data_IF_169711941610
#
_entry.id   IF_169711941610
#
_cell.length_a   1.000
_cell.length_b   1.000
_cell.length_c   1.000
_cell.angle_alpha   90.00
_cell.angle_beta   90.00
_cell.angle_gamma   90.00
#
_symmetry.space_group_name_H-M   'P 1'
#
loop_
_entity.id
_entity.type
_entity.pdbx_description
1 polymer ?
#
# COMPACT_ATOMS: atom_id res chain seq x y z
N UNK A 1 17.48 9.46 -63.87
CA UNK A 1 16.71 9.72 -65.25
C UNK A 1 15.67 9.40 -65.20
N UNK A 2 14.05 9.41 -64.56
CA UNK A 2 13.53 10.85 -65.08
C UNK A 2 12.84 10.18 -66.79
N UNK A 3 11.23 9.99 -67.01
CA UNK A 3 10.18 10.67 -65.55
C UNK A 3 9.34 9.50 -66.27
N UNK A 4 7.90 9.36 -66.10
CA UNK A 4 6.53 10.62 -65.79
C UNK A 4 5.46 9.96 -65.21
N UNK A 5 4.52 10.18 -64.17
CA UNK A 5 3.20 10.99 -64.33
C UNK A 5 2.72 11.10 -66.00
N UNK A 6 1.05 10.87 -65.94
CA UNK A 6 0.10 10.48 -64.95
C UNK A 6 -0.78 9.44 -65.13
N UNK A 7 -2.19 9.35 -64.57
CA UNK A 7 -3.57 10.37 -64.11
C UNK A 7 -4.34 10.09 -63.04
N UNK A 8 -5.62 11.03 -62.89
CA UNK A 8 -5.78 10.69 -62.08
C UNK A 8 -7.37 9.82 -61.53
N UNK A 9 -8.15 9.82 -60.87
CA UNK A 9 -9.55 9.72 -60.21
C UNK A 9 -9.61 9.85 -58.45
N UNK A 10 -9.89 10.80 -58.21
CA UNK A 10 -10.37 10.53 -56.94
C UNK A 10 -11.45 11.48 -56.79
N UNK A 11 -12.76 11.46 -56.50
CA UNK A 11 -14.37 11.80 -56.08
C UNK A 11 -14.56 12.90 -54.51
N UNK A 12 -15.21 14.03 -55.13
CA UNK A 12 -15.32 15.26 -54.21
C UNK A 12 -16.14 14.50 -53.18
N UNK A 13 -15.56 14.38 -51.95
CA UNK A 13 -16.87 13.78 -50.99
C UNK A 13 -17.07 15.52 -50.76
N UNK A 14 -18.21 15.59 -50.00
CA UNK A 14 -19.22 17.05 -50.04
C UNK A 14 -18.07 17.34 -48.30
N UNK A 15 -17.91 18.46 -48.09
CA UNK A 15 -16.85 18.83 -47.13
C UNK A 15 -18.10 19.29 -45.71
N UNK A 16 -17.94 18.21 -44.75
CA UNK A 16 -18.73 18.23 -43.87
C UNK A 16 -18.12 19.44 -42.97
N UNK A 17 -19.65 20.56 -42.96
CA UNK A 17 -19.13 21.83 -42.49
C UNK A 17 -18.56 21.87 -40.71
N UNK A 18 -17.15 21.55 -40.73
CA UNK A 18 -17.19 21.73 -38.98
C UNK A 18 -17.45 23.25 -38.22
N UNK A 19 -18.70 23.26 -37.86
CA UNK A 19 -19.12 24.22 -36.54
C UNK A 19 -18.24 24.96 -35.76
N UNK A 20 -16.91 25.29 -36.35
CA UNK A 20 -16.19 25.46 -35.05
C UNK A 20 -16.33 26.43 -34.30
N UNK A 21 -17.35 26.45 -33.56
CA UNK A 21 -17.56 26.86 -31.70
C UNK A 21 -16.41 26.37 -30.97
N UNK A 22 -15.84 27.22 -30.54
CA UNK A 22 -15.26 27.00 -29.19
C UNK A 22 -16.07 27.31 -28.10
N UNK A 23 -15.86 26.44 -26.73
CA UNK A 23 -16.50 27.01 -25.79
C UNK A 23 -16.30 27.63 -25.39
N UNK A 24 -16.85 29.06 -25.25
CA UNK A 24 -15.71 29.96 -24.80
C UNK A 24 -15.51 30.37 -22.84
N UNK A 25 -14.66 29.45 -23.16
CA UNK A 25 -13.81 30.00 -21.62
C UNK A 25 -13.14 31.57 -21.38
N UNK A 26 -13.93 32.25 -20.81
CA UNK A 26 -13.85 33.01 -20.47
C UNK A 26 -12.52 33.56 -19.36
N UNK A 27 -12.03 34.32 -19.27
CA UNK A 27 -10.56 34.34 -18.11
C UNK A 27 -11.26 34.52 -16.66
N UNK A 28 -12.09 34.71 -16.21
CA UNK A 28 -12.85 34.50 -14.89
C UNK A 28 -13.12 32.76 -14.50
N UNK A 29 -13.63 32.08 -15.54
CA UNK A 29 -13.48 31.00 -15.42
C UNK A 29 -12.04 29.94 -15.28
N UNK A 30 -11.33 30.54 -16.11
CA UNK A 30 -9.91 30.16 -15.54
C UNK A 30 -9.10 30.23 -14.32
N UNK A 31 -9.40 31.18 -13.48
CA UNK A 31 -9.13 31.81 -12.20
C UNK A 31 -9.67 30.59 -11.31
N UNK A 32 -11.08 30.40 -11.77
CA UNK A 32 -11.73 29.88 -10.56
C UNK A 32 -11.35 28.34 -10.18
N UNK A 33 -10.92 28.07 -11.53
CA UNK A 33 -10.50 26.54 -11.57
C UNK A 33 -9.13 26.44 -11.16
N UNK A 34 -8.55 27.23 -11.49
CA UNK A 34 -7.03 27.56 -10.73
C UNK A 34 -6.86 27.76 -9.15
N UNK A 35 -7.89 28.50 -8.57
CA UNK A 35 -8.16 28.27 -7.15
C UNK A 35 -9.14 26.92 -6.62
N UNK A 36 -9.30 26.35 -7.22
CA UNK A 36 -10.06 25.00 -6.54
C UNK A 36 -11.31 25.40 -6.33
N UNK A 37 -12.04 26.47 -6.93
CA UNK A 37 -13.26 26.43 -6.81
C UNK A 37 -14.47 25.44 -7.28
N UNK A 38 -15.51 25.22 -6.58
CA UNK A 38 -16.44 23.97 -7.82
C UNK A 38 -16.60 24.29 -8.87
N UNK A 39 -16.71 22.84 -9.52
CA UNK A 39 -17.25 23.28 -11.01
C UNK A 39 -18.42 23.67 -11.18
N UNK A 40 -18.75 24.59 -11.89
CA UNK A 40 -20.25 25.44 -12.20
C UNK A 40 -21.15 24.06 -12.69
N UNK A 41 -22.32 23.98 -11.21
CA UNK A 41 -23.51 23.37 -11.71
C UNK A 41 -24.32 23.23 -12.43
N UNK A 42 -24.04 24.50 -13.07
CA UNK A 42 -24.83 24.55 -14.57
C UNK A 42 -24.06 24.80 -15.64
N UNK A 43 -23.74 23.95 -16.51
CA UNK A 43 -23.05 24.47 -17.79
C UNK A 43 -24.24 24.43 -18.82
N UNK A 44 -24.35 25.94 -20.04
CA UNK A 44 -24.82 25.67 -20.65
C UNK A 44 -24.54 24.00 -21.30
N UNK A 45 -26.33 24.14 -22.11
CA UNK A 45 -25.98 22.64 -23.02
C UNK A 45 -25.48 22.23 -24.20
N UNK A 46 -24.67 21.78 -24.04
CA UNK A 46 -24.31 21.39 -25.61
C UNK A 46 -25.29 21.58 -26.42
N UNK A 47 -24.72 21.76 -27.52
CA UNK A 47 -26.05 21.87 -28.63
C UNK A 47 -26.91 21.00 -29.27
N UNK A 48 -26.38 19.52 -28.29
CA UNK A 48 -27.71 18.66 -28.69
C UNK A 48 -28.35 18.57 -27.62
N UNK A 49 -28.59 18.84 -26.55
CA UNK A 49 -29.94 19.63 -25.87
C UNK A 49 -30.33 20.41 -26.79
N UNK A 50 -31.20 19.96 -27.91
CA UNK A 50 -32.64 20.76 -28.15
C UNK A 50 -33.73 20.47 -27.45
N UNK A 51 -33.56 21.54 -26.37
CA UNK A 51 -34.97 21.40 -25.31
C UNK A 51 -36.31 20.67 -26.23
N UNK A 52 -36.71 19.86 -25.61
CA UNK A 52 -37.68 19.07 -25.91
C UNK A 52 -39.10 20.02 -26.24
N UNK A 53 -39.67 20.46 -26.74
CA UNK A 53 -40.95 21.20 -26.88
C UNK A 53 -42.08 20.71 -25.58
N UNK A 54 -42.36 21.53 -24.80
CA UNK A 54 -43.17 20.74 -23.86
C UNK A 54 -44.50 20.29 -24.68
N UNK A 55 -44.50 19.11 -23.62
CA UNK A 55 -45.39 17.93 -24.57
C UNK A 55 -46.79 18.16 -24.25
N UNK A 56 -47.63 18.99 -25.25
CA UNK A 56 -49.35 19.56 -25.18
C UNK A 56 -49.49 18.44 -25.76
N UNK A 57 -50.43 17.74 -24.83
CA UNK A 57 -51.04 16.15 -24.89
C UNK A 57 -51.29 16.24 -26.30
N UNK A 58 -50.86 15.23 -27.02
CA UNK A 58 -51.32 15.47 -28.45
C UNK A 58 -52.50 14.88 -28.93
N UNK A 59 -53.51 15.41 -29.29
CA UNK A 59 -54.91 14.56 -29.34
C UNK A 59 -54.72 13.64 -30.31
N UNK A 60 -55.51 13.09 -29.47
CA UNK A 60 -55.31 11.28 -29.34
C UNK A 60 -56.17 10.33 -30.76
N UNK A 61 -54.55 10.74 -31.77
CA UNK A 61 -55.19 10.28 -32.96
C UNK A 61 -55.58 9.20 -33.28
N UNK A 62 -56.69 8.02 -32.99
CA UNK A 62 -57.57 7.10 -33.30
C UNK A 62 -56.98 6.56 -34.46
N UNK A 63 -55.65 5.51 -34.48
CA UNK A 63 -55.75 4.79 -35.51
C UNK A 63 -56.06 3.33 -35.56
N UNK A 64 -56.80 2.63 -36.51
CA UNK A 64 -56.95 1.24 -35.60
C UNK A 64 -55.86 0.68 -35.37
N UNK A 65 -55.86 -0.07 -34.10
CA UNK A 65 -54.34 -1.38 -33.56
C UNK A 65 -53.82 -1.70 -34.46
N UNK A 66 -54.16 -2.23 -35.40
CA UNK A 66 -53.55 -2.35 -36.03
C UNK A 66 -52.19 -1.78 -36.73
N UNK A 67 -52.42 -0.48 -36.86
CA UNK A 67 -51.09 0.57 -36.89
C UNK A 67 -50.75 1.08 -36.12
N UNK A 68 -51.31 1.11 -34.75
CA UNK A 68 -50.90 1.56 -33.56
C UNK A 68 -49.40 0.61 -33.48
N UNK A 69 -48.35 1.58 -33.54
CA UNK A 69 -46.80 1.22 -33.45
C UNK A 69 -46.98 1.35 -32.26
N UNK A 70 -46.84 -0.34 -31.55
CA UNK A 70 -46.61 -0.38 -29.91
C UNK A 70 -45.55 -0.27 -29.57
N UNK A 71 -45.02 0.92 -28.84
CA UNK A 71 -43.79 1.05 -28.19
C UNK A 71 -43.08 -0.49 -27.48
N UNK A 72 -41.67 -1.18 -28.02
CA UNK A 72 -41.35 -2.25 -27.43
C UNK A 72 -40.89 -2.18 -26.03
N UNK A 73 -40.68 -0.63 -25.90
CA UNK A 73 -40.24 -0.57 -24.51
C UNK A 73 -40.90 -0.89 -23.14
N UNK A 74 -40.50 -0.91 -22.26
CA UNK A 74 -41.71 -2.15 -20.76
C UNK A 74 -41.89 -0.84 -20.12
N UNK A 75 -43.27 -1.14 -20.05
CA UNK A 75 -43.43 -0.31 -18.83
C UNK A 75 -43.29 -0.36 -17.40
N UNK A 76 -43.23 1.75 -17.26
CA UNK A 76 -42.24 1.34 -15.34
C UNK A 76 -42.22 0.68 -14.98
N UNK A 77 -43.79 0.31 -14.20
CA UNK A 77 -44.30 -0.88 -13.81
C UNK A 77 -43.00 -2.03 -13.72
N UNK A 78 -42.76 -2.82 -15.10
CA UNK A 78 -42.44 -3.81 -15.67
C UNK A 78 -40.97 -3.45 -14.71
N UNK A 79 -40.41 -2.32 -14.81
CA UNK A 79 -38.82 -2.13 -15.15
C UNK A 79 -38.87 -2.07 -13.07
N UNK A 80 -39.59 -1.48 -12.66
CA UNK A 80 -39.75 -1.59 -10.92
C UNK A 80 -39.68 -2.53 -10.17
N UNK A 81 -40.73 -3.40 -11.25
CA UNK A 81 -41.36 -4.73 -10.08
C UNK A 81 -39.65 -5.55 -9.57
N UNK A 82 -38.85 -5.60 -10.33
CA UNK A 82 -37.79 -6.65 -10.00
C UNK A 82 -36.64 -6.16 -8.98
N UNK A 83 -37.06 -4.99 -8.07
CA UNK A 83 -36.21 -4.15 -7.72
C UNK A 83 -34.76 -3.66 -8.33
N UNK A 84 -34.80 -3.48 -9.56
CA UNK A 84 -33.64 -2.89 -10.27
C UNK A 84 -33.53 -1.38 -10.08
N UNK A 85 -34.00 -0.77 -9.45
CA UNK A 85 -33.33 0.94 -8.68
C UNK A 85 -33.61 0.68 -7.08
N UNK A 86 -33.80 0.16 -6.79
CA UNK A 86 -33.26 -0.43 -5.11
C UNK A 86 -31.95 -0.53 -4.93
N UNK A 87 -31.24 0.39 -4.58
CA UNK A 87 -30.19 0.50 -3.96
C UNK A 87 -29.84 -0.71 -2.72
N UNK A 88 -28.41 -1.65 -3.03
CA UNK A 88 -28.18 -2.36 -2.57
C UNK A 88 -28.12 -1.68 -0.94
N UNK A 89 -28.78 -2.41 0.31
CA UNK A 89 -28.13 -2.03 1.40
C UNK A 89 -27.24 -1.99 2.22
N UNK A 90 -26.11 -0.99 2.47
CA UNK A 90 -24.81 -2.18 2.95
C UNK A 90 -24.81 -2.61 4.47
N UNK A 91 -24.44 -3.70 4.25
CA UNK A 91 -24.39 -4.60 5.32
C UNK A 91 -22.87 -4.65 5.75
N UNK A 92 -22.41 -4.13 6.72
CA UNK A 92 -21.25 -4.79 7.61
C UNK A 92 -20.93 -6.02 7.03
N UNK A 93 -19.78 -6.08 6.69
CA UNK A 93 -19.35 -8.00 6.62
C UNK A 93 -18.91 -8.06 8.08
N UNK A 94 -18.40 -9.53 8.74
CA UNK A 94 -17.84 -9.43 9.82
C UNK A 94 -16.31 -9.07 9.47
N UNK A 95 -16.11 -7.59 10.23
CA UNK A 95 -14.68 -7.53 10.03
C UNK A 95 -13.80 -8.28 10.67
N UNK A 96 -12.99 -9.29 9.55
CA UNK A 96 -11.32 -9.68 9.79
C UNK A 96 -10.86 -9.17 11.32
N UNK A 97 -10.34 -9.45 12.27
CA UNK A 97 -9.69 -9.13 13.07
C UNK A 97 -8.08 -8.62 12.63
N UNK A 98 -8.25 -7.09 12.72
CA UNK A 98 -7.47 -6.19 11.92
C UNK A 98 -5.83 -6.76 13.10
N UNK A 99 -5.93 -6.91 13.74
CA UNK A 99 -4.50 -7.64 15.00
C UNK A 99 -3.69 -8.19 14.30
N UNK A 100 -4.47 -9.94 13.91
CA UNK A 100 -4.31 -10.83 13.14
C UNK A 100 -4.23 -10.57 12.11
N UNK A 101 -4.45 -10.11 11.08
CA UNK A 101 -3.73 -9.64 10.10
C UNK A 101 -2.93 -8.88 9.77
N UNK A 102 -2.42 -7.90 10.40
CA UNK A 102 -1.27 -6.93 11.55
C UNK A 102 -0.48 -8.18 11.38
N UNK A 103 -0.78 -8.81 12.71
CA UNK A 103 0.68 -10.02 12.65
C UNK A 103 0.64 -11.17 11.84
N UNK A 104 0.16 -11.03 11.02
CA UNK A 104 0.14 -12.25 9.60
C UNK A 104 0.68 -11.60 8.54
N UNK A 105 0.46 -9.90 8.32
CA UNK A 105 1.47 -9.56 6.99
C UNK A 105 2.50 -8.68 8.05
N UNK A 106 3.04 -9.01 9.37
CA UNK A 106 4.23 -8.69 9.84
C UNK A 106 5.03 -10.03 9.52
N UNK A 107 4.42 -11.28 9.66
CA UNK A 107 5.23 -12.56 9.84
C UNK A 107 5.80 -12.59 8.09
N UNK A 108 5.21 -12.51 7.50
CA UNK A 108 5.19 -12.53 5.78
C UNK A 108 6.62 -11.55 5.29
N UNK A 109 6.18 -10.11 5.84
CA UNK A 109 7.32 -9.20 5.45
C UNK A 109 8.76 -9.83 5.89
N UNK A 110 8.55 -9.99 7.24
CA UNK A 110 9.95 -10.51 7.81
C UNK A 110 10.56 -11.88 7.47
N UNK A 111 9.58 -12.85 7.33
CA UNK A 111 9.87 -14.43 7.00
C UNK A 111 9.69 -14.93 5.77
N UNK A 112 9.38 -13.85 4.73
CA UNK A 112 8.86 -14.30 3.14
C UNK A 112 7.53 -15.71 3.41
N UNK A 113 6.63 -15.84 4.39
CA UNK A 113 6.40 -16.75 4.75
C UNK A 113 4.73 -16.37 6.25
N UNK A 114 3.90 -16.98 5.62
CA UNK A 114 2.72 -17.16 6.30
C UNK A 114 2.52 -18.07 7.22
N UNK A 115 3.73 -17.72 8.69
CA UNK A 115 3.97 -18.44 9.94
C UNK A 115 2.53 -17.61 10.93
N UNK A 116 1.15 -18.02 10.63
CA UNK A 116 -0.33 -17.88 11.41
C UNK A 116 0.32 -19.11 12.32
N UNK A 117 -0.49 -18.77 13.27
CA UNK A 117 -0.54 -20.05 14.50
C UNK A 117 -1.37 -20.78 14.31
N UNK A 118 -0.88 -21.83 13.27
CA UNK A 118 -1.35 -23.33 12.77
C UNK A 118 -0.59 -24.09 14.28
N UNK A 119 -2.00 -24.25 15.08
CA UNK A 119 -2.12 -24.85 16.19
C UNK A 119 -1.23 -25.84 16.12
N UNK A 120 0.15 -26.23 16.79
CA UNK A 120 1.16 -27.04 17.34
C UNK A 120 0.28 -27.30 18.89
N UNK A 121 -0.15 -28.48 18.76
CA UNK A 121 -0.18 -28.95 20.37
C UNK A 121 0.81 -28.65 21.47
N UNK A 122 0.25 -28.43 22.38
CA UNK A 122 0.91 -26.89 23.69
C UNK A 122 2.32 -28.27 24.26
N UNK A 123 3.39 -28.40 23.39
CA UNK A 123 4.28 -27.87 23.68
C UNK A 123 4.23 -26.71 23.74
N UNK A 124 4.72 -27.02 25.48
CA UNK A 124 5.39 -25.65 26.18
C UNK A 124 6.62 -25.46 25.61
N UNK A 125 7.05 -24.02 24.55
CA UNK A 125 8.15 -23.42 25.32
C UNK A 125 7.69 -23.11 26.43
N UNK A 126 7.74 -23.58 27.54
CA UNK A 126 8.85 -23.28 28.75
C UNK A 126 9.83 -22.08 27.78
N UNK A 127 10.16 -20.96 28.02
CA UNK A 127 10.98 -20.39 28.09
C UNK A 127 11.92 -20.08 28.85
N UNK A 128 12.76 -21.81 28.93
CA UNK A 128 13.49 -21.43 29.55
C UNK A 128 14.48 -20.25 29.90
N UNK A 129 14.59 -19.71 30.96
CA UNK A 129 15.15 -18.06 31.50
C UNK A 129 16.22 -18.00 30.38
N UNK A 130 16.19 -17.16 29.04
CA UNK A 130 16.97 -17.26 28.39
C UNK A 130 18.75 -17.29 28.65
N UNK A 131 19.42 -18.45 28.06
CA UNK A 131 20.21 -19.34 29.47
C UNK A 131 21.35 -17.70 30.17
N UNK A 132 20.91 -17.43 31.11
CA UNK A 132 21.12 -16.39 31.81
C UNK A 132 22.69 -16.09 31.68
N UNK A 133 23.40 -15.62 30.42
CA UNK A 133 24.51 -15.63 29.63
C UNK A 133 25.49 -15.07 30.73
N UNK A 134 26.04 -16.60 31.24
CA UNK A 134 27.09 -16.09 32.60
C UNK A 134 28.07 -14.99 32.25
N UNK A 135 28.21 -14.13 33.31
CA UNK A 135 28.70 -12.80 32.79
C UNK A 135 30.28 -13.00 32.77
N UNK A 136 30.76 -14.32 32.44
CA UNK A 136 32.57 -15.01 32.04
C UNK A 136 31.94 -15.17 31.17
N UNK A 137 31.33 -15.74 29.95
CA UNK A 137 30.72 -15.49 28.65
C UNK A 137 30.66 -14.34 27.84
N UNK A 138 29.70 -13.44 28.35
CA UNK A 138 29.34 -12.07 28.07
C UNK A 138 31.00 -11.34 28.05
N UNK A 139 31.75 -11.32 28.90
CA UNK A 139 32.98 -10.42 29.04
C UNK A 139 34.15 -10.90 27.69
N UNK A 140 33.50 -12.66 27.65
CA UNK A 140 34.40 -13.33 26.03
C UNK A 140 34.00 -12.68 25.08
N UNK A 141 32.71 -12.56 25.36
CA UNK A 141 32.21 -11.97 23.75
C UNK A 141 32.39 -10.16 23.53
N UNK A 142 32.14 -9.69 24.57
CA UNK A 142 32.53 -8.01 24.97
C UNK A 142 34.00 -8.46 23.97
N UNK A 143 34.74 -8.86 24.98
CA UNK A 143 36.62 -8.63 24.41
C UNK A 143 36.62 -9.00 23.02
N UNK A 144 36.04 -9.89 22.32
CA UNK A 144 36.30 -10.20 21.17
C UNK A 144 35.99 -8.65 19.98
N UNK A 145 34.08 -8.57 20.29
CA UNK A 145 34.11 -7.47 19.85
C UNK A 145 35.13 -6.39 19.89
N UNK A 146 35.69 -6.17 20.46
CA UNK A 146 36.70 -5.07 21.29
C UNK A 146 37.84 -5.48 20.02
N UNK A 147 37.94 -6.85 20.18
CA UNK A 147 39.63 -6.64 19.48
C UNK A 147 38.79 -6.78 17.73
N UNK A 148 37.46 -6.93 17.41
CA UNK A 148 37.17 -7.03 15.95
C UNK A 148 37.25 -5.32 15.41
N UNK A 149 36.64 -4.62 16.41
CA UNK A 149 36.86 -3.13 16.58
C UNK A 149 38.08 -2.27 16.17
N UNK A 150 39.14 -2.80 17.20
CA UNK A 150 40.37 -2.56 16.55
C UNK A 150 40.93 -3.04 15.39
N UNK A 151 40.72 -4.08 15.09
CA UNK A 151 41.14 -4.87 13.55
C UNK A 151 40.69 -3.91 13.03
N UNK A 152 39.05 -3.39 13.17
CA UNK A 152 38.85 -2.80 11.78
C UNK A 152 39.22 -1.16 11.85
N UNK A 153 39.40 -0.64 13.42
CA UNK A 153 40.21 0.98 13.01
C UNK A 153 41.69 0.68 12.29
N UNK A 154 42.14 -0.34 12.61
CA UNK A 154 43.24 -0.52 12.15
C UNK A 154 43.47 -1.03 10.62
N UNK A 155 42.58 -1.11 9.71
CA UNK A 155 42.37 -1.52 8.70
C UNK A 155 42.31 -0.19 8.44
N UNK A 156 41.64 0.30 8.74
CA UNK A 156 41.29 2.04 8.36
C UNK A 156 42.09 3.19 8.75
N UNK A 157 43.31 2.28 8.93
CA UNK A 157 44.66 3.21 9.55
C UNK A 157 44.06 4.22 10.58
N UNK A 158 43.14 4.12 11.67
CA UNK A 158 42.84 4.55 12.58
C UNK A 158 43.08 4.25 13.87
N UNK A 159 43.97 3.34 13.75
CA UNK A 159 43.98 2.45 15.21
C UNK A 159 45.02 3.11 15.77
N UNK A 160 45.96 4.59 15.51
CA UNK A 160 47.11 5.22 16.73
C UNK A 160 45.67 5.61 17.61
N UNK A 161 44.54 6.11 17.51
CA UNK A 161 44.08 6.61 18.27
C UNK A 161 43.45 5.97 18.95
N UNK A 162 42.30 4.75 18.35
CA UNK A 162 41.85 3.85 19.52
C UNK A 162 42.34 2.53 20.58
N UNK A 163 43.85 2.73 19.65
CA UNK A 163 44.70 1.35 20.59
C UNK A 163 44.81 1.56 22.08
N UNK A 164 45.22 2.42 21.93
CA UNK A 164 45.17 2.67 23.71
C UNK A 164 43.86 2.64 24.78
N UNK A 165 42.90 3.36 24.26
CA UNK A 165 41.70 2.97 24.86
C UNK A 165 40.89 1.25 24.92
N UNK A 166 40.93 0.82 23.50
CA UNK A 166 40.23 -0.42 23.35
C UNK A 166 41.42 -1.72 24.15
N UNK A 167 42.78 -1.33 24.29
CA UNK A 167 43.61 -2.50 25.34
C UNK A 167 43.60 -1.82 26.35
N UNK A 168 42.81 -0.49 27.27
CA UNK A 168 42.38 -0.48 28.50
C UNK A 168 40.70 -1.22 29.02
N UNK A 169 40.18 -1.29 27.79
CA UNK A 169 38.84 -1.55 27.74
C UNK A 169 39.35 -3.82 27.84
N UNK A 170 39.49 -3.51 27.30
CA UNK A 170 40.10 -5.33 27.08
C UNK A 170 40.59 -5.63 28.59
N UNK A 171 41.69 -4.77 28.57
CA UNK A 171 42.24 -5.30 30.55
C UNK A 171 41.24 -5.17 31.52
N UNK A 172 40.27 -3.93 31.43
CA UNK A 172 39.63 -4.21 32.70
C UNK A 172 38.79 -5.72 32.92
N UNK A 173 37.63 -5.81 31.35
CA UNK A 173 37.49 -7.21 31.22
C UNK A 173 38.08 -8.65 31.53
N UNK A 174 39.31 -8.42 31.23
CA UNK A 174 40.48 -9.32 31.68
C UNK A 174 40.14 -10.04 33.32
N UNK A 175 40.14 -8.36 34.30
CA UNK A 175 40.20 -8.43 35.73
C UNK A 175 39.18 -8.54 35.87
N UNK A 176 37.97 -8.33 35.33
CA UNK A 176 36.64 -8.81 36.11
C UNK A 176 36.38 -10.20 35.60
N UNK A 177 36.80 -10.74 34.46
CA UNK A 177 36.50 -12.48 34.47
C UNK A 177 37.72 -13.14 35.84
N UNK A 178 38.92 -12.58 35.66
CA UNK A 178 39.65 -13.10 37.31
C UNK A 178 39.02 -12.80 38.41
N UNK A 179 38.11 -11.85 38.52
CA UNK A 179 37.58 -12.03 39.90
C UNK A 179 36.65 -12.89 40.07
N UNK A 180 35.78 -13.31 39.04
CA UNK A 180 34.87 -14.27 38.64
C UNK A 180 35.35 -15.64 39.25
N UNK A 181 36.36 -15.71 38.31
CA UNK A 181 37.31 -17.38 38.71
C UNK A 181 37.35 -17.28 40.48
N UNK A 182 38.40 -15.90 40.37
CA UNK A 182 38.53 -15.90 42.17
C UNK A 182 37.66 -16.37 42.90
N UNK A 183 36.19 -15.83 42.64
CA UNK A 183 34.97 -16.30 43.38
C UNK A 183 34.56 -17.79 43.35
N UNK A 184 34.36 -18.01 42.01
CA UNK A 184 34.40 -19.40 41.40
C UNK A 184 35.48 -20.64 42.55
N UNK A 185 36.83 -20.37 42.59
CA UNK A 185 37.28 -20.90 43.02
C UNK A 185 37.50 -21.06 44.49
N UNK A 186 37.21 -19.89 45.36
CA UNK A 186 36.85 -19.61 46.47
C UNK A 186 35.85 -20.13 47.25
N UNK A 187 34.50 -20.24 46.74
CA UNK A 187 33.10 -20.99 46.61
C UNK A 187 33.49 -22.66 46.81
N UNK A 188 34.35 -23.26 45.38
CA UNK A 188 34.30 -24.64 45.01
C UNK A 188 35.69 -25.13 46.47
N UNK A 189 36.73 -24.48 47.12
CA UNK A 189 37.47 -24.66 47.98
C UNK A 189 36.81 -24.71 49.21
N UNK A 190 35.82 -23.77 49.94
CA UNK A 190 34.53 -23.77 51.09
C UNK A 190 33.88 -25.44 51.01
N UNK A 191 33.06 -25.48 49.93
CA UNK A 191 32.73 -26.49 50.25
C UNK A 191 32.91 -27.38 50.04
N UNK A 192 34.64 -27.98 49.68
CA UNK A 192 35.25 -28.97 49.64
C UNK A 192 35.94 -29.21 51.46
N UNK A 193 35.96 -28.03 51.51
CA UNK A 193 36.31 -28.15 53.09
C UNK A 193 34.99 -28.50 54.02
N UNK A 194 33.98 -28.31 53.71
CA UNK A 194 32.91 -28.82 54.24
C UNK A 194 32.15 -30.08 54.15
N UNK A 195 33.07 -31.10 53.74
CA UNK A 195 32.52 -32.65 53.19
C UNK A 195 33.56 -33.17 53.67
#
# INVERSE_FOLDING_TARGET
MASQERVDAVSNGTGFQRCGKQLAYTPGTCELLRGGAPLPLQCDPTSSHRGSPSKKPATATYLPPILATHSHLRPASMCQANGAYSREQFKPQATRDLEKEKRRLQNIFANGKDIEERKRAPHGLQEDPAPELDRFEELVKEIQDRKEFLAAMEALGQGKQYRGMILAEISQKLQEMEEIDRSRSEKLRKALATT
#
